data_IF_169279630022
#
_entry.id   IF_169279630022
#
_cell.length_a   1.000
_cell.length_b   1.000
_cell.length_c   1.000
_cell.angle_alpha   90.00
_cell.angle_beta   90.00
_cell.angle_gamma   90.00
#
_symmetry.space_group_name_H-M   'P 1'
#
loop_
_entity.id
_entity.type
_entity.pdbx_description
1 polymer ?
#
# COMPACT_ATOMS: atom_id res chain seq x y z
N UNK A 1 -29.69 -42.84 56.34
CA UNK A 1 -28.73 -42.39 55.87
C UNK A 1 -28.06 -43.07 54.37
N UNK A 2 -28.28 -42.92 53.19
CA UNK A 2 -26.66 -42.85 51.69
C UNK A 2 -27.08 -41.86 50.93
N UNK A 3 -26.13 -40.87 50.89
CA UNK A 3 -26.37 -39.89 49.55
C UNK A 3 -25.19 -40.63 48.48
N UNK A 4 -25.82 -40.95 47.46
CA UNK A 4 -25.35 -40.72 46.62
C UNK A 4 -24.77 -39.61 46.06
N UNK A 5 -23.35 -39.55 45.89
CA UNK A 5 -23.06 -38.00 44.77
C UNK A 5 -22.88 -38.15 43.91
N UNK A 6 -23.75 -37.72 43.06
CA UNK A 6 -23.51 -37.46 41.74
C UNK A 6 -22.17 -36.77 41.01
N UNK A 7 -20.88 -37.13 40.67
CA UNK A 7 -19.87 -36.04 40.61
C UNK A 7 -20.03 -35.84 39.40
N UNK A 8 -20.08 -34.20 38.89
CA UNK A 8 -20.58 -33.57 38.07
C UNK A 8 -18.90 -33.33 37.58
N UNK A 9 -18.44 -34.24 36.22
CA UNK A 9 -17.01 -33.92 35.89
C UNK A 9 -16.94 -32.40 34.75
N UNK A 10 -17.14 -31.50 35.72
CA UNK A 10 -16.85 -30.24 34.80
C UNK A 10 -15.72 -30.28 34.03
N UNK A 11 -15.66 -30.08 32.43
CA UNK A 11 -14.48 -30.31 31.37
C UNK A 11 -14.60 -28.92 31.20
N UNK A 12 -13.54 -28.10 32.01
CA UNK A 12 -12.27 -27.04 31.17
C UNK A 12 -11.94 -27.29 30.04
N UNK A 13 -12.95 -27.14 28.54
CA UNK A 13 -12.22 -26.68 27.45
C UNK A 13 -11.29 -25.46 27.52
N UNK A 14 -9.90 -26.10 27.65
CA UNK A 14 -9.07 -24.88 27.50
C UNK A 14 -9.24 -24.26 26.24
N UNK A 15 -9.77 -22.97 26.10
CA UNK A 15 -9.69 -22.45 24.64
C UNK A 15 -8.25 -22.26 24.67
N UNK A 16 -7.08 -22.81 23.74
CA UNK A 16 -5.43 -22.21 23.55
C UNK A 16 -5.97 -20.97 22.99
N UNK A 17 -5.62 -19.94 22.99
CA UNK A 17 -5.63 -18.78 21.76
C UNK A 17 -4.34 -19.24 20.77
N UNK A 18 -4.79 -19.43 19.81
CA UNK A 18 -4.70 -19.64 18.53
C UNK A 18 -3.83 -17.61 18.29
N UNK A 19 -2.78 -17.69 19.02
CA UNK A 19 -1.83 -16.54 17.83
C UNK A 19 -1.89 -16.34 17.17
N UNK A 20 -3.08 -15.51 16.74
CA UNK A 20 -2.96 -14.90 15.33
C UNK A 20 -1.39 -13.84 15.26
N UNK A 21 -0.66 -14.20 14.43
CA UNK A 21 0.75 -13.71 14.55
C UNK A 21 0.37 -12.65 14.39
N UNK A 22 0.50 -11.22 14.57
CA UNK A 22 0.75 -9.67 14.57
C UNK A 22 1.97 -9.60 13.75
N UNK A 23 2.12 -9.98 12.28
CA UNK A 23 3.49 -10.06 11.64
C UNK A 23 3.77 -8.51 11.02
N UNK A 24 3.01 -7.24 11.79
CA UNK A 24 3.31 -5.57 11.19
C UNK A 24 4.70 -5.62 11.43
N UNK A 25 5.58 -5.98 12.45
CA UNK A 25 7.32 -5.76 12.59
C UNK A 25 8.15 -6.28 11.50
N UNK A 26 7.44 -7.54 10.93
CA UNK A 26 8.86 -8.39 9.81
C UNK A 26 7.82 -7.49 8.45
N UNK A 27 6.99 -6.27 8.37
CA UNK A 27 6.91 -6.65 7.12
C UNK A 27 6.66 -5.04 6.70
N UNK A 28 7.47 -4.70 5.28
CA UNK A 28 7.45 -3.49 4.51
C UNK A 28 6.16 -3.04 4.13
N UNK A 29 4.86 -2.72 4.67
CA UNK A 29 3.84 -2.31 4.15
C UNK A 29 3.93 -1.13 3.07
N UNK A 30 3.21 -1.29 1.93
CA UNK A 30 3.30 -0.58 0.96
C UNK A 30 1.82 -0.03 0.73
N UNK A 31 0.92 0.82 1.25
CA UNK A 31 -0.24 1.35 1.43
C UNK A 31 -0.36 2.39 0.04
N UNK A 32 -1.36 1.90 -1.33
CA UNK A 32 -1.45 3.04 -1.84
C UNK A 32 -3.18 3.50 -2.03
N UNK A 33 -2.80 4.93 -2.04
CA UNK A 33 -4.72 5.31 -2.37
C UNK A 33 -4.47 6.15 -4.13
N UNK A 34 -5.67 5.67 -4.40
CA UNK A 34 -5.91 6.27 -5.85
C UNK A 34 -6.64 6.80 -5.52
N UNK A 35 -6.82 8.30 -6.56
CA UNK A 35 -7.50 9.41 -7.02
C UNK A 35 -7.83 9.75 -8.24
N UNK A 36 -9.30 8.85 -9.03
CA UNK A 36 -8.81 9.41 -10.19
C UNK A 36 -9.53 10.60 -10.72
N UNK A 37 -9.37 11.64 -11.65
CA UNK A 37 -9.49 12.97 -12.09
C UNK A 37 -9.82 12.31 -13.34
N UNK A 38 -10.38 13.88 -14.21
CA UNK A 38 -10.48 13.57 -15.82
C UNK A 38 -9.33 13.83 -16.41
N UNK A 39 -8.80 14.38 -16.04
CA UNK A 39 -7.32 14.50 -17.02
C UNK A 39 -6.08 13.68 -15.96
N UNK A 40 -5.92 13.42 -15.02
CA UNK A 40 -5.02 12.29 -14.36
C UNK A 40 -5.16 11.51 -13.33
N UNK A 41 -4.96 11.05 -12.89
CA UNK A 41 -4.69 9.89 -11.62
C UNK A 41 -3.81 10.31 -10.69
N UNK A 42 -4.25 10.71 -9.79
CA UNK A 42 -3.00 10.61 -8.43
C UNK A 42 -2.87 9.59 -7.78
N UNK A 43 -1.64 9.45 -7.24
CA UNK A 43 -1.32 7.80 -6.95
C UNK A 43 -0.71 8.50 -4.99
N UNK A 44 -1.34 8.43 -4.43
CA UNK A 44 -0.36 8.58 -2.58
C UNK A 44 0.12 7.30 -2.19
N UNK A 45 1.56 6.89 -2.22
CA UNK A 45 1.73 5.85 -1.43
C UNK A 45 2.48 5.96 -0.14
N UNK A 46 2.11 5.15 0.70
CA UNK A 46 2.62 5.86 2.62
C UNK A 46 3.16 4.23 2.42
N UNK A 47 4.65 4.12 2.69
CA UNK A 47 5.33 2.96 2.97
C UNK A 47 6.11 2.96 4.69
N UNK A 48 5.86 1.98 5.11
CA UNK A 48 5.92 2.17 6.53
C UNK A 48 6.99 0.62 6.77
N UNK A 49 8.39 0.63 7.13
CA UNK A 49 9.06 -0.08 7.26
C UNK A 49 8.53 -0.75 8.73
N UNK A 50 8.12 -1.82 9.12
CA UNK A 50 8.26 -2.92 9.92
C UNK A 50 9.90 -2.87 10.85
N UNK A 51 10.10 -2.70 12.12
CA UNK A 51 11.06 -2.70 12.74
C UNK A 51 12.01 -3.74 12.41
N UNK A 52 11.88 -5.29 12.39
CA UNK A 52 12.50 -5.51 11.66
C UNK A 52 13.26 -5.99 10.15
N UNK A 53 12.59 -5.10 9.57
CA UNK A 53 12.96 -5.13 7.72
C UNK A 53 13.70 -3.95 7.57
N UNK A 54 13.60 -2.64 8.81
CA UNK A 54 13.43 -1.16 8.58
C UNK A 54 15.48 -0.83 8.05
N UNK A 55 16.43 -1.87 8.53
CA UNK A 55 17.65 -1.54 8.72
C UNK A 55 17.61 -1.66 6.81
N UNK A 56 17.02 -3.23 6.54
CA UNK A 56 16.96 -3.53 5.19
C UNK A 56 16.86 -2.39 4.26
N UNK A 57 15.38 -1.84 4.41
CA UNK A 57 14.93 -0.56 4.04
C UNK A 57 15.59 0.10 4.04
N UNK A 58 16.35 0.59 5.38
CA UNK A 58 17.36 2.35 4.75
C UNK A 58 18.44 1.98 4.43
N UNK A 59 18.92 0.37 3.98
CA UNK A 59 20.54 0.11 3.28
C UNK A 59 20.00 0.09 1.91
N UNK A 60 18.70 -0.04 1.63
CA UNK A 60 18.54 0.42 -0.11
C UNK A 60 18.55 1.75 -0.10
N UNK A 61 18.26 2.59 0.62
CA UNK A 61 18.13 4.07 0.24
C UNK A 61 19.65 4.80 0.39
N UNK A 62 20.00 4.44 1.71
CA UNK A 62 21.46 4.54 2.12
C UNK A 62 22.56 3.87 1.15
N UNK A 63 23.17 4.11 -0.05
CA UNK A 63 23.60 3.40 -0.64
C UNK A 63 24.90 3.73 -0.58
N UNK A 64 25.37 4.63 -0.43
CA UNK A 64 27.22 4.93 0.51
C UNK A 64 27.35 4.34 1.55
N UNK A 65 26.25 4.26 2.70
CA UNK A 65 26.51 3.67 3.59
C UNK A 65 26.97 4.60 4.52
N UNK A 66 27.18 6.11 4.55
CA UNK A 66 27.55 7.08 5.53
C UNK A 66 26.80 7.25 6.54
N UNK A 67 25.56 6.50 6.67
CA UNK A 67 24.19 6.68 8.23
C UNK A 67 23.57 7.46 7.74
N UNK A 68 23.27 8.31 6.65
CA UNK A 68 22.08 9.66 6.32
C UNK A 68 21.75 8.89 4.87
N UNK A 69 20.69 9.61 4.84
CA UNK A 69 19.70 9.60 3.55
C UNK A 69 19.81 11.17 2.73
N UNK A 70 21.33 11.19 2.14
CA UNK A 70 21.06 12.30 1.21
C UNK A 70 19.94 12.31 0.02
N UNK A 71 19.74 13.77 -0.16
CA UNK A 71 18.16 13.98 -1.71
C UNK A 71 18.49 13.74 -2.77
N UNK A 72 19.77 12.80 -3.12
CA UNK A 72 20.20 11.91 -4.43
C UNK A 72 19.49 10.70 -3.79
N UNK A 73 19.87 10.30 -3.09
CA UNK A 73 19.49 8.44 -2.46
C UNK A 73 18.30 9.32 -2.21
N UNK A 74 17.34 9.76 -1.49
CA UNK A 74 15.67 9.75 -1.65
C UNK A 74 15.52 10.02 -3.22
N UNK A 75 15.43 10.44 -3.55
CA UNK A 75 15.01 11.04 -5.39
C UNK A 75 15.11 9.62 -5.76
N UNK A 76 16.81 8.50 -5.54
CA UNK A 76 16.58 7.32 -6.33
C UNK A 76 16.04 6.67 -6.06
N UNK A 77 15.63 6.53 -4.55
CA UNK A 77 14.54 5.91 -4.10
C UNK A 77 13.14 5.67 -4.60
N UNK A 78 12.77 7.04 -4.59
CA UNK A 78 11.55 7.21 -5.27
C UNK A 78 11.28 7.23 -6.32
N UNK A 79 12.10 7.28 -7.29
CA UNK A 79 12.62 6.65 -8.68
C UNK A 79 11.99 5.42 -8.75
N UNK A 80 13.09 4.45 -8.01
CA UNK A 80 13.06 3.32 -7.87
C UNK A 80 11.71 2.34 -7.52
N UNK A 81 10.90 3.18 -6.66
CA UNK A 81 9.54 3.09 -6.56
C UNK A 81 8.62 3.05 -7.85
N UNK A 82 8.94 4.20 -7.85
CA UNK A 82 8.17 4.62 -9.10
C UNK A 82 7.99 3.39 -10.80
N UNK A 83 9.35 3.03 -10.56
CA UNK A 83 9.44 1.77 -11.47
C UNK A 83 8.80 0.94 -11.37
N UNK A 84 8.61 0.70 -9.81
CA UNK A 84 7.59 -0.43 -9.61
C UNK A 84 6.43 -0.45 -10.17
N UNK A 85 5.77 0.56 -10.18
CA UNK A 85 4.52 1.17 -10.36
C UNK A 85 4.13 0.83 -11.65
N UNK A 86 3.00 0.04 -12.07
CA UNK A 86 2.59 -0.21 -13.38
C UNK A 86 1.23 -0.14 -13.69
N UNK A 87 0.73 1.32 -14.15
CA UNK A 87 -0.55 1.98 -14.45
C UNK A 87 -1.00 1.64 -16.02
N UNK A 88 -2.25 1.64 -15.77
CA UNK A 88 -2.80 1.66 -17.43
C UNK A 88 -4.42 2.00 -17.80
N UNK A 89 -4.69 2.58 -18.45
CA UNK A 89 -6.28 3.02 -18.64
C UNK A 89 -6.63 2.56 -19.80
N UNK A 90 -7.61 1.98 -19.51
CA UNK A 90 -8.25 1.63 -21.18
C UNK A 90 -7.72 0.54 -22.17
N UNK A 91 -6.46 -0.10 -21.16
CA UNK A 91 -5.40 -1.13 -21.36
C UNK A 91 -4.07 -0.57 -22.70
N UNK A 92 -4.07 1.03 -22.35
CA UNK A 92 -2.83 1.62 -22.84
C UNK A 92 -2.27 2.19 -21.34
N UNK A 93 -0.87 1.76 -21.25
CA UNK A 93 0.11 1.78 -20.18
C UNK A 93 0.43 3.54 -20.45
N UNK A 94 0.19 4.00 -19.08
CA UNK A 94 1.08 5.34 -18.83
C UNK A 94 2.00 5.41 -17.63
N UNK A 95 2.79 6.55 -17.50
CA UNK A 95 3.86 6.78 -17.28
C UNK A 95 3.54 7.36 -15.89
N UNK A 96 3.74 6.73 -14.81
CA UNK A 96 3.99 7.24 -13.18
C UNK A 96 5.55 8.59 -12.55
N UNK A 97 4.76 9.23 -12.62
CA UNK A 97 5.78 10.95 -12.77
C UNK A 97 5.75 11.18 -10.45
N UNK A 98 6.74 11.06 -10.11
CA UNK A 98 6.82 11.48 -9.33
C UNK A 98 6.87 12.97 -8.68
N UNK A 99 5.35 13.45 -7.88
CA UNK A 99 5.22 14.62 -7.58
C UNK A 99 5.97 15.80 -6.35
N UNK A 100 6.15 14.72 -5.26
CA UNK A 100 6.68 14.58 -3.71
C UNK A 100 7.43 13.42 -3.10
N UNK A 101 7.54 13.94 -2.58
CA UNK A 101 8.64 13.25 -1.36
C UNK A 101 8.83 13.73 -0.14
N UNK A 102 8.09 12.70 1.00
CA UNK A 102 9.10 12.95 2.34
C UNK A 102 9.45 11.87 2.91
N UNK A 103 10.74 11.89 3.84
CA UNK A 103 10.97 10.64 4.36
C UNK A 103 11.10 10.99 6.05
N UNK A 104 10.88 10.02 6.72
CA UNK A 104 10.89 10.21 8.26
C UNK A 104 12.16 10.36 8.43
N UNK A 105 12.81 10.69 10.40
CA UNK A 105 14.03 10.39 10.73
C UNK A 105 14.26 8.80 10.49
N UNK A 106 15.94 8.48 10.12
CA UNK A 106 16.08 7.14 10.11
C UNK A 106 15.75 6.18 11.81
N UNK A 107 15.89 7.21 13.14
CA UNK A 107 14.92 6.34 14.16
C UNK A 107 13.50 6.05 13.92
N UNK A 108 12.71 7.18 13.30
CA UNK A 108 11.49 6.35 13.05
C UNK A 108 11.15 5.42 12.22
N UNK A 109 11.72 5.60 11.49
CA UNK A 109 12.25 4.23 10.97
C UNK A 109 12.76 2.86 11.16
N UNK A 110 13.59 2.60 12.08
CA UNK A 110 13.79 1.77 12.59
C UNK A 110 12.98 1.29 13.82
N UNK A 111 11.96 2.09 14.29
CA UNK A 111 11.10 2.31 15.01
C UNK A 111 9.82 1.77 14.58
N UNK A 112 9.88 1.72 13.37
CA UNK A 112 8.57 0.75 12.77
C UNK A 112 7.80 1.87 12.46
N UNK A 113 7.40 3.75 12.96
CA UNK A 113 6.37 4.60 13.18
C UNK A 113 6.75 5.32 12.26
N UNK A 114 7.96 5.45 11.26
CA UNK A 114 8.41 6.36 10.27
C UNK A 114 7.71 5.69 8.58
N UNK A 115 6.83 6.90 8.54
CA UNK A 115 6.16 7.05 7.16
C UNK A 115 6.82 7.70 5.82
N UNK A 116 7.40 6.88 5.04
CA UNK A 116 7.81 7.15 3.72
C UNK A 116 6.40 7.66 3.24
N UNK A 117 6.53 9.01 2.49
CA UNK A 117 5.08 9.89 2.33
C UNK A 117 5.07 10.08 0.65
N UNK A 118 4.94 9.34 -0.33
CA UNK A 118 5.05 9.92 -1.84
C UNK A 118 3.59 10.21 -2.82
N UNK A 119 3.76 10.58 -3.53
CA UNK A 119 3.54 11.24 -4.19
C UNK A 119 2.89 11.41 -5.61
N UNK A 120 2.39 10.37 -6.72
CA UNK A 120 3.05 10.19 -7.79
C UNK A 120 1.47 10.88 -9.14
N UNK A 121 2.07 11.54 -9.79
CA UNK A 121 0.73 11.87 -11.21
C UNK A 121 0.98 10.90 -11.92
N UNK A 122 0.05 10.14 -12.42
CA UNK A 122 -0.42 9.52 -13.91
C UNK A 122 -1.21 10.98 -14.84
N UNK A 123 -0.61 10.95 -15.75
CA UNK A 123 -1.39 11.53 -16.64
C UNK A 123 -2.32 10.63 -17.85
N UNK A 124 -3.61 11.34 -17.85
CA UNK A 124 -4.60 10.61 -18.28
C UNK A 124 -5.66 11.34 -18.20
N UNK A 125 -6.30 11.13 -19.55
CA UNK A 125 -7.50 11.30 -19.99
C UNK A 125 -8.84 10.63 -20.07
N UNK A 126 -9.71 10.36 -19.33
CA UNK A 126 -10.87 9.86 -19.00
C UNK A 126 -11.52 10.34 -20.34
N UNK A 127 -12.15 8.83 -20.99
CA UNK A 127 -13.18 9.08 -21.96
C UNK A 127 -14.71 9.19 -20.94
N UNK A 128 -15.54 9.56 -22.20
CA UNK A 128 -17.09 9.86 -21.78
C UNK A 128 -17.26 8.34 -21.86
N UNK A 129 -18.16 8.03 -20.56
CA UNK A 129 -18.33 6.99 -20.55
C UNK A 129 -17.47 5.36 -19.71
N UNK A 130 -17.67 5.00 -19.65
CA UNK A 130 -16.67 3.89 -19.24
C UNK A 130 -15.58 3.78 -19.43
N UNK A 131 -14.39 3.87 -18.17
CA UNK A 131 -13.29 3.73 -18.03
C UNK A 131 -13.03 2.42 -17.05
N UNK A 132 -11.71 1.88 -17.76
CA UNK A 132 -11.14 0.80 -17.14
C UNK A 132 -9.58 1.16 -16.63
N UNK A 133 -9.12 1.10 -15.21
CA UNK A 133 -7.85 1.68 -15.00
C UNK A 133 -7.23 0.09 -13.78
N UNK A 134 -6.06 0.07 -14.64
CA UNK A 134 -5.85 -1.22 -13.71
C UNK A 134 -3.92 -0.36 -13.38
N UNK A 135 -3.94 -0.92 -11.93
CA UNK A 135 -2.83 -0.74 -11.51
C UNK A 135 -2.02 -2.32 -11.21
N UNK A 136 -0.76 -2.05 -10.79
CA UNK A 136 0.21 -3.19 -10.06
C UNK A 136 1.50 -2.18 -9.40
N UNK A 137 1.76 -3.06 -8.10
CA UNK A 137 2.55 -2.45 -7.32
C UNK A 137 3.36 -3.77 -7.38
N UNK A 138 4.77 -3.41 -7.86
CA UNK A 138 5.53 -5.19 -7.62
C UNK A 138 6.51 -4.92 -6.29
N UNK A 139 5.94 -4.02 -5.69
CA UNK A 139 7.14 -3.74 -4.29
C UNK A 139 9.01 -3.57 -4.63
N UNK A 140 8.81 -2.81 -3.49
CA UNK A 140 10.50 -2.34 -3.39
C UNK A 140 11.29 -2.64 -2.12
N UNK A 141 10.47 -3.88 -1.64
CA UNK A 141 11.63 -4.14 -0.40
C UNK A 141 11.41 -5.39 -0.30
N UNK A 142 11.75 -5.77 1.38
CA UNK A 142 11.92 -7.42 1.84
C UNK A 142 10.49 -7.56 2.01
N UNK A 143 9.70 -9.10 2.38
CA UNK A 143 8.22 -8.78 2.92
C UNK A 143 7.51 -8.04 2.58
N UNK A 144 7.26 -7.37 1.60
CA UNK A 144 6.13 -6.64 1.32
C UNK A 144 5.19 -7.09 1.43
N UNK A 145 4.02 -5.71 2.16
CA UNK A 145 2.66 -6.32 2.29
C UNK A 145 1.83 -5.09 1.73
N UNK A 146 1.03 -5.37 0.47
CA UNK A 146 0.52 -4.43 -0.46
C UNK A 146 -1.24 -4.00 0.14
N UNK A 147 -1.43 -2.81 0.26
CA UNK A 147 -2.94 -2.29 0.33
C UNK A 147 -3.11 -1.50 -0.65
N UNK A 148 -4.22 -1.79 -1.30
CA UNK A 148 -4.65 -0.30 -2.06
C UNK A 148 -6.21 -0.29 -2.31
N UNK A 149 -6.64 1.18 -2.87
CA UNK A 149 -7.78 1.71 -1.87
C UNK A 149 -8.22 3.17 -3.48
N UNK A 150 -9.43 2.90 -3.74
CA UNK A 150 -9.78 4.00 -4.72
C UNK A 150 -10.51 5.02 -3.45
N UNK A 151 -10.03 6.30 -3.80
CA UNK A 151 -10.75 7.26 -3.05
C UNK A 151 -11.98 7.66 -3.61
N UNK A 152 -12.53 8.06 -2.70
CA UNK A 152 -14.38 8.56 -3.85
C UNK A 152 -13.74 10.21 -4.63
N UNK A 153 -14.17 9.70 -5.98
CA UNK A 153 -14.02 11.18 -6.63
C UNK A 153 -14.35 12.15 -5.98
N UNK A 154 -13.35 13.50 -6.20
CA UNK A 154 -13.73 14.79 -6.12
C UNK A 154 -14.95 15.61 -7.02
N UNK A 155 -15.06 14.66 -8.48
CA UNK A 155 -15.55 15.10 -9.24
C UNK A 155 -16.73 14.23 -9.03
N UNK A 156 -18.05 15.18 -9.06
CA UNK A 156 -19.31 14.55 -9.18
C UNK A 156 -19.75 13.76 -10.19
N UNK A 157 -19.16 14.17 -11.54
CA UNK A 157 -19.84 13.70 -12.69
C UNK A 157 -18.89 11.92 -12.74
N UNK A 158 -17.90 11.79 -11.67
CA UNK A 158 -17.05 10.43 -12.10
C UNK A 158 -17.97 9.96 -10.95
N UNK A 159 -17.70 8.56 -11.16
CA UNK A 159 -18.50 7.23 -10.50
C UNK A 159 -17.79 6.04 -10.64
N UNK A 160 -16.78 5.71 -9.43
CA UNK A 160 -16.63 4.28 -9.18
C UNK A 160 -17.41 3.21 -9.01
N UNK A 161 -17.74 2.34 -10.07
CA UNK A 161 -18.27 1.29 -10.59
C UNK A 161 -17.98 -0.29 -9.76
N UNK A 162 -16.78 -0.30 -10.15
CA UNK A 162 -16.46 -1.72 -9.32
C UNK A 162 -14.84 -1.40 -9.49
N UNK A 163 -14.03 -2.11 -7.50
CA UNK A 163 -13.07 -2.37 -7.46
C UNK A 163 -13.06 -4.00 -7.33
N UNK A 164 -11.56 -4.65 -8.27
CA UNK A 164 -11.09 -5.46 -7.76
C UNK A 164 -9.62 -4.98 -7.37
N UNK A 165 -9.46 -6.25 -6.51
CA UNK A 165 -7.93 -6.62 -6.14
C UNK A 165 -7.14 -7.84 -5.72
N UNK A 166 -6.30 -8.36 -6.20
CA UNK A 166 -5.57 -9.49 -6.05
C UNK A 166 -5.73 -9.95 -4.25
N UNK A 167 -5.43 -11.26 -4.10
CA UNK A 167 -5.50 -11.52 -2.95
C UNK A 167 -4.59 -11.20 -1.99
N UNK A 168 -3.13 -10.80 -2.43
CA UNK A 168 -2.21 -10.22 -1.84
C UNK A 168 -2.22 -8.50 -1.98
N UNK A 169 -2.92 -7.88 -2.49
CA UNK A 169 -3.62 -6.60 -3.24
C UNK A 169 -2.27 -5.98 -3.96
N UNK A 170 -1.28 -6.75 -4.65
CA UNK A 170 -0.31 -5.71 -5.25
C UNK A 170 -1.23 -5.54 -7.09
N UNK A 171 -2.22 -5.90 -6.97
CA UNK A 171 -2.63 -5.90 -8.45
C UNK A 171 -4.20 -5.51 -7.85
N UNK A 172 -4.35 -4.15 -8.69
CA UNK A 172 -5.91 -3.70 -8.49
C UNK A 172 -6.42 -2.61 -9.99
N UNK A 173 -7.51 -3.44 -9.86
CA UNK A 173 -8.27 -2.57 -10.83
C UNK A 173 -10.03 -2.14 -10.62
N UNK A 174 -10.02 -1.04 -11.21
CA UNK A 174 -11.05 -0.16 -11.10
C UNK A 174 -11.70 0.19 -12.46
N UNK A 175 -12.84 0.23 -12.46
CA UNK A 175 -13.93 0.33 -13.26
C UNK A 175 -14.85 1.76 -12.76
N UNK A 176 -14.98 3.03 -13.61
CA UNK A 176 -15.25 4.08 -13.92
C UNK A 176 -16.44 4.46 -14.64
N UNK A 177 -17.13 5.20 -14.49
CA UNK A 177 -18.47 6.01 -15.21
C UNK A 177 -17.44 7.38 -15.05
N UNK A 178 -17.66 8.17 -16.00
CA UNK A 178 -17.28 9.39 -16.57
C UNK A 178 -18.78 10.26 -17.62
N UNK A 179 -19.57 10.91 -16.66
CA UNK A 179 -20.22 11.62 -17.55
C UNK A 179 -19.65 13.12 -18.39
N UNK A 180 -20.81 13.03 -19.20
CA UNK A 180 -20.01 14.59 -20.50
C UNK A 180 -20.15 15.25 -19.26
N UNK A 181 -18.87 16.17 -19.98
CA UNK A 181 -18.34 17.24 -19.05
C UNK A 181 -18.89 18.43 -19.44
#
# INVERSE_FOLDING_TARGET
MSRIRSMVLAGVALLLPVAAPAHRLDEYLQATTIAPARDHIALHLRLVPGVDVAGAVIGQIDTDHDGRLSPAEQQAYVARVAHGLSVSLNGEPLAVVPEAATFPSLEAMRGGTGVLDFRFRVRAALKTGANHLAYRNAGAGPDTVWLVNCLVPQDPGLHVLRQIRSQDQSDYQLDLMADPA
#
